data_IF_154287384839
#
_entry.id   IF_154287384839
#
_cell.length_a   1.000
_cell.length_b   1.000
_cell.length_c   1.000
_cell.angle_alpha   90.00
_cell.angle_beta   90.00
_cell.angle_gamma   90.00
#
_symmetry.space_group_name_H-M   'P 1'
#
loop_
_entity.id
_entity.type
_entity.pdbx_description
1 polymer ?
#
# COMPACT_ATOMS: atom_id res chain seq x y z
N UNK A 1 9.81 -12.80 3.02
CA UNK A 1 8.58 -12.29 3.53
C UNK A 1 7.31 -13.38 2.62
N UNK A 2 6.15 -13.36 3.41
CA UNK A 2 5.53 -14.57 2.68
C UNK A 2 3.89 -13.12 2.77
N UNK A 3 3.53 -12.72 1.77
CA UNK A 3 2.22 -11.77 1.90
C UNK A 3 1.00 -12.08 0.62
N UNK A 4 0.06 -12.35 1.13
CA UNK A 4 -1.01 -12.55 0.35
C UNK A 4 -2.13 -12.08 0.52
N UNK A 5 -3.00 -11.23 -0.57
CA UNK A 5 -4.13 -10.89 -0.19
C UNK A 5 -5.40 -11.80 -0.45
N UNK A 6 -6.48 -11.35 0.54
CA UNK A 6 -7.63 -12.05 0.59
C UNK A 6 -8.55 -10.61 0.38
N UNK A 7 -9.15 -10.64 -1.17
CA UNK A 7 -10.30 -9.69 -1.58
C UNK A 7 -11.36 -9.92 -1.03
N UNK A 8 -11.75 -10.90 -0.58
CA UNK A 8 -13.37 -11.09 0.03
C UNK A 8 -13.15 -9.97 1.10
N UNK A 9 -12.56 -9.77 1.78
CA UNK A 9 -12.24 -9.73 3.43
C UNK A 9 -11.83 -8.31 3.32
N UNK A 10 -10.73 -8.11 2.58
CA UNK A 10 -9.99 -7.16 2.70
C UNK A 10 -8.75 -7.00 3.98
N UNK A 11 -8.62 -8.65 3.77
CA UNK A 11 -7.53 -9.20 4.55
C UNK A 11 -6.24 -9.07 4.27
N UNK A 12 -4.62 -9.20 4.53
CA UNK A 12 -3.63 -9.66 4.36
C UNK A 12 -3.16 -10.41 5.03
N UNK A 13 -2.70 -11.59 4.82
CA UNK A 13 -1.97 -12.44 5.78
C UNK A 13 -0.02 -12.54 5.14
N UNK A 14 0.12 -12.29 6.29
CA UNK A 14 1.75 -11.74 6.47
C UNK A 14 2.35 -12.75 7.48
N UNK A 15 3.61 -13.81 7.06
CA UNK A 15 4.41 -14.48 7.85
C UNK A 15 3.22 -15.35 8.44
N UNK A 16 2.35 -15.79 8.08
CA UNK A 16 0.73 -16.39 8.72
C UNK A 16 -0.01 -15.70 9.97
N UNK A 17 0.32 -14.61 9.79
CA UNK A 17 -0.51 -13.31 10.80
C UNK A 17 -1.30 -12.62 9.92
N UNK A 18 -2.86 -12.73 10.06
CA UNK A 18 -3.98 -12.07 9.35
C UNK A 18 -4.35 -10.61 9.96
N UNK A 19 -4.02 -9.58 9.10
CA UNK A 19 -4.63 -8.62 9.16
C UNK A 19 -5.41 -7.58 8.60
N UNK A 20 -6.41 -7.09 9.09
CA UNK A 20 -7.44 -6.26 8.33
C UNK A 20 -7.20 -4.81 8.21
N UNK A 21 -7.49 -5.22 6.95
CA UNK A 21 -7.30 -3.34 6.14
C UNK A 21 -8.81 -2.94 5.79
N UNK A 22 -8.54 -1.39 5.60
CA UNK A 22 -10.11 -0.94 5.37
C UNK A 22 -9.70 -1.55 3.27
N UNK A 23 -10.70 -0.73 2.69
CA UNK A 23 -11.29 -0.98 1.55
C UNK A 23 -10.32 -0.41 1.02
N UNK A 24 -9.75 1.06 1.11
CA UNK A 24 -8.89 1.66 0.56
C UNK A 24 -7.80 1.08 1.02
N UNK A 25 -7.27 1.17 1.80
CA UNK A 25 -5.99 0.83 2.11
C UNK A 25 -5.49 -0.62 1.30
N UNK A 26 -6.70 -1.57 1.20
CA UNK A 26 -6.15 -3.07 0.40
C UNK A 26 -6.18 -2.43 -0.76
N UNK A 27 -7.01 -2.00 -1.61
CA UNK A 27 -6.96 -1.25 -3.04
C UNK A 27 -5.43 -0.41 -3.08
N UNK A 28 -5.24 0.21 -2.66
CA UNK A 28 -3.80 0.57 -2.43
C UNK A 28 -2.54 -0.48 -2.15
N UNK A 29 -2.47 -1.52 -1.62
CA UNK A 29 -1.75 -2.17 -1.32
C UNK A 29 -1.68 -2.98 -2.45
N UNK A 30 -3.12 -3.73 -2.87
CA UNK A 30 -3.04 -4.20 -4.10
C UNK A 30 -2.47 -3.47 -5.35
N UNK A 31 -2.89 -1.99 -5.72
CA UNK A 31 -2.60 -1.83 -7.11
C UNK A 31 -0.79 -2.02 -6.92
N UNK A 32 -0.06 -1.62 -5.90
CA UNK A 32 1.27 -1.70 -5.62
C UNK A 32 1.67 -2.83 -5.75
N UNK A 33 1.28 -3.83 -5.21
CA UNK A 33 1.58 -5.17 -5.56
C UNK A 33 1.66 -5.62 -6.81
N UNK A 34 0.51 -5.38 -8.02
CA UNK A 34 0.17 -5.82 -9.08
C UNK A 34 1.61 -5.36 -9.93
N UNK A 35 2.19 -3.82 -9.59
CA UNK A 35 2.79 -3.74 -9.94
C UNK A 35 4.70 -3.35 -8.88
N UNK A 36 4.78 -4.43 -8.84
CA UNK A 36 6.20 -4.59 -7.74
C UNK A 36 7.22 -3.28 -8.31
N UNK A 37 7.86 -3.05 -7.19
CA UNK A 37 9.39 -2.32 -7.44
C UNK A 37 9.00 -0.91 -8.15
N UNK A 38 7.64 -0.41 -8.65
CA UNK A 38 7.72 0.15 -9.45
C UNK A 38 7.11 1.36 -8.59
N UNK A 39 7.87 2.69 -9.22
CA UNK A 39 7.74 3.85 -8.64
C UNK A 39 6.21 4.45 -8.41
N UNK A 40 5.36 4.73 -8.15
CA UNK A 40 3.86 5.43 -8.37
C UNK A 40 3.44 6.46 -7.77
N UNK A 41 2.99 7.55 -8.42
CA UNK A 41 2.75 8.87 -8.25
C UNK A 41 1.41 8.65 -7.17
N UNK A 42 1.50 9.66 -6.01
CA UNK A 42 0.20 9.42 -5.66
C UNK A 42 -1.23 9.50 -6.29
N UNK A 43 -0.58 10.83 -7.25
CA UNK A 43 -1.94 11.27 -8.09
C UNK A 43 -2.12 9.99 -8.90
N UNK A 44 -0.97 9.14 -9.06
CA UNK A 44 -1.59 7.69 -9.98
C UNK A 44 -2.25 6.72 -9.27
N UNK A 45 -1.68 6.64 -7.55
CA UNK A 45 -2.06 5.76 -6.93
C UNK A 45 -3.69 5.88 -6.36
N UNK A 46 -4.58 7.11 -6.73
CA UNK A 46 -5.43 8.38 -5.96
C UNK A 46 -6.58 7.64 -7.24
N UNK A 47 -6.23 7.77 -8.63
CA UNK A 47 -6.89 7.76 -9.45
C UNK A 47 -7.22 5.87 -9.70
N UNK A 48 -6.10 5.35 -9.68
CA UNK A 48 -6.64 3.64 -9.64
C UNK A 48 -7.07 3.14 -8.46
N UNK A 49 -7.25 4.09 -7.36
CA UNK A 49 -8.10 2.91 -6.13
C UNK A 49 -9.46 3.60 -5.82
N UNK A 50 -9.16 5.06 -6.30
CA UNK A 50 -11.01 5.36 -5.71
C UNK A 50 -11.83 6.01 -7.20
N UNK A 51 -11.09 5.78 -8.29
CA UNK A 51 -11.50 5.98 -10.00
C UNK A 51 -12.07 7.30 -9.84
N UNK A 52 -11.56 8.17 -9.14
CA UNK A 52 -12.44 9.73 -9.81
C UNK A 52 -11.34 10.75 -9.92
N UNK A 53 -11.54 12.43 -9.95
CA UNK A 53 -10.68 13.30 -10.42
C UNK A 53 -9.54 12.97 -8.82
N UNK A 54 -8.63 13.74 -8.81
CA UNK A 54 -7.53 13.49 -8.17
C UNK A 54 -8.06 14.64 -7.03
N UNK A 55 -8.67 14.74 -6.33
CA UNK A 55 -8.58 15.43 -5.01
C UNK A 55 -8.07 15.27 -3.05
N UNK A 56 -7.10 16.30 -3.49
CA UNK A 56 -6.16 16.11 -1.97
C UNK A 56 -5.44 14.93 -2.09
N UNK A 57 -4.84 14.37 -3.26
CA UNK A 57 -4.52 13.23 -2.77
C UNK A 57 -3.00 12.44 -2.63
N UNK A 58 -2.28 13.86 -2.49
CA UNK A 58 -0.79 14.02 -1.80
C UNK A 58 -1.15 13.51 -0.56
N UNK A 59 -2.32 14.42 0.69
CA UNK A 59 -2.56 14.09 2.19
C UNK A 59 -3.15 12.61 2.20
N UNK A 60 -4.41 12.34 1.41
CA UNK A 60 -4.81 10.91 1.31
C UNK A 60 -4.25 9.98 1.51
N UNK A 61 -3.16 10.19 0.07
CA UNK A 61 -2.28 8.68 0.20
C UNK A 61 -1.46 8.54 1.06
N UNK A 62 -0.94 9.70 1.19
CA UNK A 62 0.34 9.77 3.03
C UNK A 62 -0.55 9.14 3.75
N UNK A 63 -1.62 9.56 4.39
CA UNK A 63 -2.37 8.97 5.25
C UNK A 63 -2.64 7.44 5.38
N UNK A 64 -3.28 6.72 4.56
CA UNK A 64 -3.26 5.82 4.17
C UNK A 64 -1.76 4.88 3.89
N UNK A 65 -0.94 4.86 3.43
CA UNK A 65 0.56 5.05 2.98
C UNK A 65 1.00 4.57 5.03
N UNK A 66 0.81 5.01 5.48
CA UNK A 66 1.05 5.22 6.90
C UNK A 66 0.41 4.21 7.62
N UNK A 67 -1.16 4.33 7.41
CA UNK A 67 -1.50 3.40 8.35
C UNK A 67 -1.04 1.81 7.63
N UNK A 68 -1.07 1.62 6.65
CA UNK A 68 -0.76 0.59 5.87
C UNK A 68 0.34 -0.25 6.66
N UNK A 69 1.54 1.06 7.03
CA UNK A 69 2.68 0.57 7.09
C UNK A 69 2.56 0.07 8.92
N UNK A 70 1.60 0.90 9.22
CA UNK A 70 1.54 0.33 10.72
C UNK A 70 0.75 -0.53 11.17
N UNK A 71 0.29 -1.79 10.47
CA UNK A 71 -0.41 -2.70 9.91
C UNK A 71 0.43 -3.68 10.02
N UNK A 72 1.00 -3.42 8.83
CA UNK A 72 2.36 -4.63 8.10
C UNK A 72 3.62 -4.18 8.56
N UNK A 73 4.08 -3.14 9.09
CA UNK A 73 5.77 -3.08 9.20
C UNK A 73 5.90 -2.92 10.71
N UNK A 74 6.14 -4.42 11.59
CA UNK A 74 6.09 -4.44 13.10
C UNK A 74 7.32 -4.38 13.25
N UNK A 75 8.54 -4.25 12.51
CA UNK A 75 9.95 -3.96 13.34
C UNK A 75 10.37 -2.66 11.78
N UNK A 76 11.41 -2.07 12.22
CA UNK A 76 12.16 -0.95 11.76
C UNK A 76 13.03 -1.43 10.61
N UNK A 77 13.13 -2.74 10.14
CA UNK A 77 13.90 -3.52 9.12
C UNK A 77 13.12 -4.35 8.67
N UNK A 78 12.05 -4.33 8.10
CA UNK A 78 11.01 -5.19 7.72
C UNK A 78 10.24 -3.98 6.67
N UNK A 79 10.88 -3.26 6.08
CA UNK A 79 10.16 -2.45 4.85
C UNK A 79 9.16 -2.99 3.27
N UNK A 80 8.03 -3.13 3.69
CA UNK A 80 7.29 -3.59 2.66
C UNK A 80 7.07 -2.48 1.50
N UNK A 81 6.79 -1.10 1.86
CA UNK A 81 6.68 0.35 1.54
C UNK A 81 7.49 1.40 1.78
N UNK A 82 7.69 1.37 0.23
CA UNK A 82 8.77 2.51 0.11
C UNK A 82 8.71 3.86 0.00
N UNK A 83 8.95 4.95 0.19
CA UNK A 83 8.44 6.32 -0.04
C UNK A 83 9.94 6.77 -0.49
N UNK A 84 9.11 7.81 -2.07
CA UNK A 84 10.59 8.35 -2.49
C UNK A 84 9.78 10.52 -2.55
N UNK A 85 10.59 10.67 -2.03
CA UNK A 85 10.45 12.49 -1.58
C UNK A 85 9.86 13.23 -3.48
N UNK A 86 9.07 13.47 -3.48
CA UNK A 86 8.30 13.94 -4.30
C UNK A 86 8.12 12.88 -5.85
N UNK A 87 8.49 11.98 -5.63
CA UNK A 87 8.56 10.77 -6.59
C UNK A 87 7.27 9.92 -6.26
N UNK A 88 7.16 9.59 -4.97
CA UNK A 88 5.92 8.53 -4.79
C UNK A 88 6.07 7.49 -4.04
N UNK A 89 5.80 6.44 -4.46
CA UNK A 89 5.81 4.79 -3.14
C UNK A 89 5.67 3.95 -4.72
N UNK A 90 6.60 2.75 -3.32
CA UNK A 90 7.09 1.59 -4.46
C UNK A 90 6.58 0.18 -3.12
N UNK A 91 5.57 -1.07 -3.86
CA UNK A 91 5.92 -2.19 -3.09
C UNK A 91 7.37 -3.11 -3.30
N UNK A 92 8.04 -2.59 -2.36
CA UNK A 92 8.97 -3.45 -2.18
C UNK A 92 9.10 -4.86 -2.14
N UNK A 93 9.24 -5.99 -3.55
CA UNK A 93 9.26 -6.84 -3.25
C UNK A 93 10.64 -7.87 -2.82
N UNK A 94 11.40 -7.12 -2.69
CA UNK A 94 12.69 -7.74 -1.81
C UNK A 94 12.52 -8.11 -0.61
N UNK A 95 11.72 -7.42 0.19
CA UNK A 95 11.60 -7.74 1.54
C UNK A 95 11.30 -8.72 2.16
#
# INVERSE_FOLDING_TARGET
>A
MNLSLNNTNNTVLKDGTEKQLTSKEFGILSFLMDHPDEIHTAEEIYENVWKEEPFRYRSIICVHICHIREKLESSHSEKILDSFWKRGYRFNSAS
#
